data_IF_887878888704
#
_entry.id   IF_887878888704
#
_cell.length_a   1.000
_cell.length_b   1.000
_cell.length_c   1.000
_cell.angle_alpha   90.00
_cell.angle_beta   90.00
_cell.angle_gamma   90.00
#
_symmetry.space_group_name_H-M   'P 1'
#
loop_
_entity.id
_entity.type
_entity.pdbx_description
1 polymer ?
#
# COMPACT_ATOMS: atom_id res chain seq x y z
N UNK A 1 20.12 -55.53 11.99
CA UNK A 1 20.41 -54.23 13.44
C UNK A 1 20.70 -53.68 12.47
N UNK A 2 19.01 -52.32 12.24
CA UNK A 2 19.29 -51.48 11.45
C UNK A 2 19.39 -50.23 12.01
N UNK A 3 20.75 -49.39 11.52
CA UNK A 3 20.75 -48.31 12.73
C UNK A 3 19.79 -46.55 12.10
N UNK A 4 19.57 -46.54 13.13
CA UNK A 4 18.24 -45.36 13.00
C UNK A 4 18.97 -44.09 12.93
N UNK A 5 18.60 -43.53 11.71
CA UNK A 5 18.61 -42.19 10.98
C UNK A 5 18.53 -41.33 11.49
N UNK A 6 19.27 -40.22 12.48
CA UNK A 6 18.86 -39.19 13.18
C UNK A 6 17.84 -38.28 12.01
N UNK A 7 16.84 -37.99 12.17
CA UNK A 7 16.63 -37.07 10.96
C UNK A 7 16.77 -35.49 11.76
N UNK A 8 17.48 -34.86 10.91
CA UNK A 8 18.08 -33.27 11.22
C UNK A 8 17.48 -32.45 11.72
N UNK A 9 17.10 -32.20 13.01
CA UNK A 9 16.74 -30.99 13.21
C UNK A 9 16.46 -29.70 12.42
N UNK A 10 15.70 -29.37 11.83
CA UNK A 10 15.13 -28.22 11.38
C UNK A 10 15.14 -27.37 12.20
N UNK A 11 16.02 -26.49 12.26
CA UNK A 11 15.79 -25.29 13.14
C UNK A 11 15.39 -24.54 12.05
N UNK A 12 14.33 -23.73 12.56
CA UNK A 12 13.17 -22.64 11.08
C UNK A 12 14.20 -22.08 10.61
N UNK A 13 13.95 -22.23 9.30
CA UNK A 13 14.28 -21.64 8.51
C UNK A 13 13.42 -20.62 7.81
N UNK A 14 13.20 -19.17 9.00
CA UNK A 14 13.10 -18.01 8.15
C UNK A 14 13.34 -17.59 7.06
N UNK A 15 12.89 -17.41 5.66
CA UNK A 15 12.29 -17.13 4.54
C UNK A 15 11.44 -16.38 4.34
N UNK A 16 11.85 -14.67 3.76
CA UNK A 16 11.97 -13.48 3.52
C UNK A 16 11.03 -13.84 1.93
N UNK A 17 9.81 -12.90 2.09
CA UNK A 17 9.04 -12.92 0.97
C UNK A 17 10.24 -12.07 -0.52
N UNK A 18 9.98 -12.60 -1.48
CA UNK A 18 10.74 -12.10 -2.60
C UNK A 18 9.67 -11.89 -4.03
N UNK A 19 9.20 -12.30 -4.31
CA UNK A 19 8.40 -12.77 -5.62
C UNK A 19 7.47 -11.29 -5.51
N UNK A 20 6.70 -11.33 -4.30
CA UNK A 20 5.59 -9.41 -4.85
C UNK A 20 6.41 -8.13 -4.67
N UNK A 21 7.60 -8.24 -3.98
CA UNK A 21 8.72 -7.10 -3.87
C UNK A 21 9.20 -6.56 -5.30
N UNK A 22 9.69 -8.11 -6.34
CA UNK A 22 10.09 -7.65 -7.79
C UNK A 22 8.96 -7.56 -8.28
N UNK A 23 7.96 -8.16 -8.91
CA UNK A 23 7.06 -7.95 -10.07
C UNK A 23 6.62 -6.43 -9.60
N UNK A 24 5.85 -6.16 -8.42
CA UNK A 24 5.53 -5.00 -8.07
C UNK A 24 6.56 -3.72 -7.74
N UNK A 25 7.59 -3.78 -8.11
CA UNK A 25 8.71 -3.27 -7.71
C UNK A 25 9.08 -2.65 -8.95
N UNK A 26 8.61 -3.51 -10.43
CA UNK A 26 8.82 -3.73 -11.82
C UNK A 26 8.09 -2.61 -12.30
N UNK A 27 6.53 -3.01 -11.83
CA UNK A 27 5.63 -2.07 -12.27
C UNK A 27 5.32 -0.64 -11.52
N UNK A 28 6.01 -0.26 -10.33
CA UNK A 28 6.33 0.86 -9.57
C UNK A 28 7.01 1.41 -10.45
N UNK A 29 8.15 0.97 -10.75
CA UNK A 29 9.07 1.78 -11.77
C UNK A 29 8.81 1.89 -13.00
N UNK A 30 8.05 1.12 -14.07
CA UNK A 30 7.57 1.79 -15.47
C UNK A 30 6.63 2.79 -15.06
N UNK A 31 5.78 2.51 -14.08
CA UNK A 31 4.94 3.74 -13.70
C UNK A 31 5.47 4.93 -13.61
N UNK A 32 7.00 5.18 -13.38
CA UNK A 32 7.61 6.16 -12.91
C UNK A 32 7.31 7.35 -11.97
N UNK A 33 6.44 6.21 -10.97
CA UNK A 33 6.28 6.96 -9.57
C UNK A 33 7.57 7.25 -8.73
N UNK A 34 8.55 6.58 -8.56
CA UNK A 34 9.58 7.25 -7.90
C UNK A 34 10.24 8.18 -8.32
N UNK A 35 10.14 8.75 -9.94
CA UNK A 35 10.21 10.21 -9.95
C UNK A 35 9.47 11.30 -9.70
N UNK A 36 8.04 10.49 -10.61
CA UNK A 36 7.39 11.59 -9.63
C UNK A 36 7.45 11.96 -8.35
N UNK A 37 7.13 10.80 -7.22
CA UNK A 37 7.26 11.34 -5.88
C UNK A 37 8.50 11.66 -5.69
N UNK A 38 9.99 12.37 -6.13
CA UNK A 38 10.65 12.46 -5.77
C UNK A 38 10.48 14.32 -6.54
N UNK A 39 10.24 14.22 -7.37
CA UNK A 39 9.82 16.10 -7.61
C UNK A 39 8.82 16.41 -6.75
N UNK A 40 8.19 15.86 -6.25
CA UNK A 40 7.04 16.22 -5.49
C UNK A 40 7.06 16.34 -3.74
N UNK A 41 8.51 16.01 -3.67
CA UNK A 41 8.79 15.68 -2.21
C UNK A 41 10.37 16.43 -2.18
N UNK A 42 10.61 17.51 -3.23
CA UNK A 42 11.90 17.87 -3.60
C UNK A 42 12.49 18.81 -2.25
N UNK A 43 11.22 20.08 -2.37
CA UNK A 43 11.56 20.95 -1.42
C UNK A 43 10.74 21.17 -0.01
N UNK A 44 10.91 18.89 0.48
CA UNK A 44 10.27 19.19 1.79
C UNK A 44 11.49 18.17 2.42
N UNK A 45 11.78 18.61 3.34
CA UNK A 45 12.40 18.09 4.67
C UNK A 45 11.94 16.54 5.39
N UNK A 46 12.45 15.65 4.83
CA UNK A 46 11.74 14.53 5.47
C UNK A 46 12.83 13.77 6.07
N UNK A 47 12.55 12.85 7.24
CA UNK A 47 13.54 12.31 8.15
C UNK A 47 13.27 10.54 7.76
N UNK A 48 12.59 10.34 6.74
CA UNK A 48 12.33 9.25 5.90
C UNK A 48 12.67 9.16 4.34
N UNK A 49 12.71 7.70 3.88
CA UNK A 49 12.60 7.61 2.56
C UNK A 49 11.30 8.10 2.04
N UNK A 50 10.29 8.95 1.33
CA UNK A 50 8.89 8.51 1.03
C UNK A 50 8.90 7.58 0.29
N UNK A 51 9.40 7.29 -0.89
CA UNK A 51 9.45 6.82 -2.54
C UNK A 51 9.33 5.61 -1.48
N UNK A 52 10.09 5.18 -0.80
CA UNK A 52 9.95 3.55 -0.09
C UNK A 52 8.80 3.31 0.46
N UNK A 53 8.65 3.95 1.59
CA UNK A 53 7.75 4.23 2.52
C UNK A 53 6.40 3.87 1.69
N UNK A 54 6.23 4.86 0.70
CA UNK A 54 4.78 4.40 -0.28
C UNK A 54 5.09 3.49 -0.66
N UNK A 55 5.58 2.84 -1.65
CA UNK A 55 5.96 1.25 -1.80
C UNK A 55 5.46 0.61 -1.27
N UNK A 56 6.14 0.96 0.44
CA UNK A 56 5.49 -0.44 1.37
C UNK A 56 4.27 -0.41 1.71
N UNK A 57 4.22 0.78 2.07
CA UNK A 57 2.30 0.60 2.12
C UNK A 57 1.80 0.15 1.19
N UNK A 58 1.69 0.61 -0.40
CA UNK A 58 1.58 0.08 -1.64
C UNK A 58 1.30 -1.43 -1.76
N UNK A 59 2.28 -1.96 -1.22
CA UNK A 59 2.71 -3.54 -1.67
C UNK A 59 2.17 -3.96 -0.29
N UNK A 60 1.77 -3.50 0.98
CA UNK A 60 1.37 -4.04 1.75
C UNK A 60 -0.09 -4.45 1.42
N UNK A 61 -0.61 -2.75 1.33
CA UNK A 61 -2.22 -3.31 0.73
C UNK A 61 -2.88 -4.06 -0.48
N UNK A 62 -1.69 -4.80 -1.09
CA UNK A 62 -1.50 -5.25 -2.54
C UNK A 62 -1.37 -6.93 -2.02
N UNK A 63 -0.79 -7.52 -0.87
CA UNK A 63 -0.56 -9.00 -0.18
C UNK A 63 -0.80 -9.18 0.62
N UNK A 64 -0.90 -8.12 1.89
CA UNK A 64 -1.27 -8.63 3.46
C UNK A 64 -2.45 -7.16 3.82
N UNK A 65 -3.29 -6.68 3.03
CA UNK A 65 -3.91 -5.55 3.52
C UNK A 65 -4.12 -5.73 5.48
N UNK A 66 -3.89 -4.44 5.74
CA UNK A 66 -3.57 -4.69 7.22
C UNK A 66 -3.65 -3.02 8.03
N UNK A 67 -3.41 -2.99 8.65
CA UNK A 67 -3.08 -1.63 9.55
C UNK A 67 -1.55 -1.40 9.20
N UNK A 68 -1.24 0.08 9.50
CA UNK A 68 0.69 -0.02 9.34
C UNK A 68 1.22 -0.45 10.81
N UNK A 69 0.15 -0.76 11.39
CA UNK A 69 1.02 -1.00 12.83
C UNK A 69 1.38 -3.00 12.52
N UNK A 70 0.07 -3.56 11.88
CA UNK A 70 0.75 -5.10 11.44
C UNK A 70 1.51 -5.06 10.13
N UNK A 71 1.45 -3.83 9.05
CA UNK A 71 2.58 -3.29 8.10
C UNK A 71 3.70 -3.06 8.58
N UNK A 72 4.13 -2.05 9.42
CA UNK A 72 5.49 -2.02 10.41
C UNK A 72 6.59 -3.33 10.68
N UNK A 73 5.64 -4.44 11.27
CA UNK A 73 6.17 -5.40 11.49
C UNK A 73 6.20 -6.80 10.08
N UNK A 74 5.30 -6.57 9.37
CA UNK A 74 5.46 -7.43 7.78
C UNK A 74 6.47 -6.89 6.60
N UNK A 75 6.74 -5.67 6.97
CA UNK A 75 7.46 -5.20 5.79
C UNK A 75 8.76 -5.60 6.29
N UNK A 76 8.93 -6.21 7.36
CA UNK A 76 10.81 -7.01 7.86
C UNK A 76 10.69 -8.19 7.50
N UNK A 77 9.56 -8.95 7.21
CA UNK A 77 9.28 -10.41 6.44
C UNK A 77 9.68 -10.14 4.99
N UNK A 78 9.35 -9.11 4.33
CA UNK A 78 9.15 -8.72 2.75
C UNK A 78 11.23 -8.67 2.33
N UNK A 79 11.56 -9.38 1.26
CA UNK A 79 12.64 -8.96 1.23
C UNK A 79 12.92 -7.50 -0.42
N UNK A 80 13.07 -6.16 0.19
CA UNK A 80 13.42 -5.23 -0.77
C UNK A 80 14.23 -4.09 -0.34
N UNK A 81 14.98 -3.46 -1.47
CA UNK A 81 15.89 -2.76 -0.98
C UNK A 81 15.07 -1.27 -0.17
N UNK A 82 15.77 -0.83 1.09
CA UNK A 82 14.88 0.32 2.18
C UNK A 82 14.03 -0.16 2.93
N UNK A 83 13.64 -1.41 3.15
CA UNK A 83 12.56 -1.82 3.76
C UNK A 83 12.97 -2.15 5.29
N UNK A 84 14.85 -2.24 5.37
CA UNK A 84 14.99 -2.37 6.58
C UNK A 84 15.31 -1.26 7.34
N UNK A 85 14.77 0.17 6.94
CA UNK A 85 14.98 1.38 7.13
C UNK A 85 13.17 1.52 7.98
N UNK A 86 12.85 0.96 7.56
CA UNK A 86 11.23 1.29 7.21
C UNK A 86 10.44 1.13 8.99
N UNK A 87 10.03 2.34 9.57
CA UNK A 87 9.57 2.18 10.67
C UNK A 87 8.11 2.77 10.89
N UNK A 88 7.56 1.74 12.07
CA UNK A 88 5.82 2.83 12.17
C UNK A 88 5.78 3.82 11.79
N UNK A 89 6.39 4.73 12.50
CA UNK A 89 6.33 6.09 12.51
C UNK A 89 6.46 6.72 11.12
N UNK A 90 7.57 6.30 10.23
CA UNK A 90 7.53 6.14 8.78
C UNK A 90 6.08 6.51 8.24
N UNK A 91 5.34 5.04 8.27
CA UNK A 91 4.31 4.63 7.81
C UNK A 91 3.51 5.39 7.97
N UNK A 92 3.25 5.74 8.86
CA UNK A 92 2.10 7.12 9.93
C UNK A 92 2.03 8.21 9.08
N UNK A 93 3.40 8.76 9.02
CA UNK A 93 3.85 10.14 7.96
C UNK A 93 3.74 9.84 6.65
N UNK A 94 3.94 8.88 6.26
CA UNK A 94 4.00 8.33 4.32
C UNK A 94 2.26 8.36 4.42
N UNK A 95 1.50 8.01 5.26
CA UNK A 95 0.00 8.17 4.46
C UNK A 95 -0.36 9.83 4.87
N UNK A 96 0.11 10.35 5.79
CA UNK A 96 -0.08 11.81 5.80
C UNK A 96 0.66 12.77 4.92
N UNK A 97 1.34 12.35 4.49
CA UNK A 97 2.51 12.74 3.32
C UNK A 97 2.02 12.63 1.68
N UNK A 98 0.88 11.29 1.82
CA UNK A 98 0.39 10.80 0.64
C UNK A 98 -0.98 11.75 0.10
N UNK A 99 -1.52 11.88 1.43
CA UNK A 99 -2.98 12.32 1.64
C UNK A 99 -2.85 13.90 0.72
N UNK A 100 -1.23 14.81 1.58
CA UNK A 100 -0.98 16.04 0.96
C UNK A 100 -0.97 16.40 -0.52
N UNK A 101 -0.34 14.91 -0.90
CA UNK A 101 0.51 15.06 -2.40
C UNK A 101 -0.75 14.12 -3.65
N UNK A 102 -1.79 13.82 -2.98
CA UNK A 102 -2.88 12.96 -3.63
C UNK A 102 -3.15 13.59 -5.14
N UNK A 103 -3.76 15.22 -5.07
CA UNK A 103 -4.18 15.56 -6.47
C UNK A 103 -3.21 15.65 -7.59
N UNK A 104 -1.72 15.89 -7.06
CA UNK A 104 -0.63 16.53 -7.27
C UNK A 104 0.36 15.44 -8.17
N UNK A 105 -0.31 14.27 -7.17
CA UNK A 105 0.32 12.34 -7.16
C UNK A 105 -0.74 11.92 -9.14
N UNK A 106 -1.61 11.91 -8.67
CA UNK A 106 -3.02 11.96 -9.33
C UNK A 106 -2.58 12.49 -10.75
N UNK A 107 -2.72 13.66 -10.98
CA UNK A 107 -2.39 14.47 -12.27
C UNK A 107 -1.09 13.95 -12.73
N UNK A 108 -0.03 14.04 -12.30
CA UNK A 108 1.36 13.43 -12.48
C UNK A 108 1.34 12.52 -13.18
N UNK A 109 0.71 11.53 -12.79
CA UNK A 109 0.42 9.95 -12.77
C UNK A 109 -0.23 9.92 -14.30
N UNK A 110 -1.66 10.81 -14.32
CA UNK A 110 -2.55 10.87 -15.35
C UNK A 110 -1.60 11.18 -16.81
N UNK A 111 -0.90 12.58 -16.59
CA UNK A 111 -0.11 13.07 -17.42
C UNK A 111 1.26 12.89 -17.92
N UNK A 112 1.36 11.35 -17.43
CA UNK A 112 2.53 10.99 -17.82
C UNK A 112 1.89 9.53 -18.61
N UNK A 113 1.06 8.71 -18.73
CA UNK A 113 -0.15 8.15 -19.32
C UNK A 113 -0.68 8.37 -20.31
N UNK A 114 -0.63 9.61 -20.25
CA UNK A 114 -1.03 10.69 -21.74
C UNK A 114 -0.26 10.59 -22.51
N UNK A 115 -0.82 9.68 -23.73
CA UNK A 115 0.62 9.92 -24.85
C UNK A 115 -0.53 10.56 -25.73
N UNK A 116 -0.13 10.60 -27.00
CA UNK A 116 -1.10 11.02 -28.46
C UNK A 116 -1.54 9.71 -29.07
N UNK A 117 -1.26 8.48 -29.03
CA UNK A 117 -1.36 7.69 -29.71
C UNK A 117 -2.01 5.94 -29.22
N UNK A 118 -1.98 6.10 -27.57
CA UNK A 118 -2.43 4.60 -27.30
C UNK A 118 -3.48 4.75 -26.39
N UNK A 119 -4.64 5.50 -25.83
CA UNK A 119 -5.80 5.47 -25.76
C UNK A 119 -7.13 5.87 -26.62
N UNK A 120 -7.50 4.87 -27.65
CA UNK A 120 -8.65 5.01 -27.53
C UNK A 120 -9.33 4.39 -25.96
N UNK A 121 -10.21 5.14 -25.66
CA UNK A 121 -11.10 5.16 -24.47
C UNK A 121 -11.79 4.09 -24.63
N UNK A 122 -11.68 2.58 -24.85
CA UNK A 122 -12.03 1.67 -24.74
C UNK A 122 -13.11 1.04 -24.22
N UNK A 123 -13.28 1.22 -22.74
CA UNK A 123 -13.51 0.73 -21.69
C UNK A 123 -13.00 1.47 -20.53
N UNK A 124 -14.06 1.58 -19.26
CA UNK A 124 -14.12 2.56 -18.59
C UNK A 124 -14.51 1.43 -16.99
N UNK A 125 -13.87 0.74 -16.26
CA UNK A 125 -14.20 0.32 -14.69
C UNK A 125 -14.34 1.32 -13.93
N UNK A 126 -15.90 1.56 -13.61
CA UNK A 126 -16.46 2.22 -12.62
C UNK A 126 -16.58 1.27 -11.27
N UNK A 127 -15.65 1.31 -10.70
CA UNK A 127 -16.48 0.50 -9.25
C UNK A 127 -17.01 1.35 -7.81
N UNK A 128 -17.48 1.10 -7.21
CA UNK A 128 -18.02 1.92 -6.14
C UNK A 128 -18.17 1.35 -4.81
N UNK A 129 -17.35 1.77 -4.16
CA UNK A 129 -16.58 1.14 -2.70
C UNK A 129 -17.41 2.15 -1.69
N UNK A 130 -17.57 1.01 -0.48
CA UNK A 130 -18.94 1.68 0.33
C UNK A 130 -17.43 2.26 1.46
N UNK A 131 -17.98 2.99 2.26
CA UNK A 131 -17.00 3.22 3.51
C UNK A 131 -18.00 3.43 4.65
N UNK A 132 -17.55 2.07 5.42
CA UNK A 132 -18.08 2.76 7.05
C UNK A 132 -17.36 3.11 8.21
N UNK A 133 -17.69 3.25 9.04
CA UNK A 133 -16.94 3.86 10.22
C UNK A 133 -17.37 3.49 11.33
N UNK A 134 -16.38 2.73 11.97
CA UNK A 134 -17.03 2.14 13.72
C UNK A 134 -16.85 3.88 14.55
N UNK A 135 -18.01 3.91 14.71
CA UNK A 135 -18.71 4.80 15.81
C UNK A 135 -20.42 4.92 15.87
N UNK A 136 -20.87 5.31 16.83
CA UNK A 136 -22.08 5.38 17.20
C UNK A 136 -23.03 6.25 16.71
N UNK A 137 -22.48 7.84 16.38
CA UNK A 137 -23.25 8.74 15.89
C UNK A 137 -23.53 8.80 14.64
N UNK A 138 -24.74 9.18 14.07
CA UNK A 138 -24.48 9.81 12.35
C UNK A 138 -24.51 11.44 13.09
N UNK A 139 -24.17 11.61 11.68
CA UNK A 139 -23.95 13.09 11.15
C UNK A 139 -24.77 13.36 9.70
N UNK A 140 -24.65 14.19 8.91
CA UNK A 140 -25.19 14.35 7.62
C UNK A 140 -24.22 13.58 6.53
N UNK A 141 -23.17 13.81 6.99
CA UNK A 141 -22.11 12.76 6.44
C UNK A 141 -22.03 11.23 6.18
N UNK A 142 -22.23 10.70 7.55
CA UNK A 142 -22.04 9.53 8.01
C UNK A 142 -23.48 9.06 8.78
N UNK A 143 -24.35 7.79 7.96
CA UNK A 143 -25.84 7.60 8.22
C UNK A 143 -25.59 6.05 8.14
N UNK A 144 -26.54 5.45 9.18
CA UNK A 144 -26.67 4.10 8.30
C UNK A 144 -27.63 3.83 7.74
N UNK A 145 -27.47 2.12 7.16
CA UNK A 145 -28.11 2.17 5.40
C UNK A 145 -27.75 0.82 5.09
N UNK A 146 -27.90 0.71 3.93
CA UNK A 146 -27.96 -0.76 3.56
C UNK A 146 -26.70 -0.96 3.12
N UNK A 147 -25.78 -1.67 3.72
CA UNK A 147 -24.70 -2.07 4.35
C UNK A 147 -24.10 -3.96 3.40
N UNK A 148 -23.47 -3.11 2.35
CA UNK A 148 -23.12 -4.56 1.70
C UNK A 148 -22.11 -5.59 2.35
N UNK A 149 -20.82 -4.94 3.42
CA UNK A 149 -20.40 -5.17 4.61
C UNK A 149 -21.29 -6.40 5.48
N UNK A 150 -22.50 -6.43 5.28
CA UNK A 150 -23.21 -7.04 6.54
C UNK A 150 -23.16 -6.28 7.96
N UNK A 151 -22.55 -5.11 7.93
CA UNK A 151 -22.41 -4.30 9.02
C UNK A 151 -23.41 -2.58 8.93
N UNK A 152 -24.85 -3.04 9.22
CA UNK A 152 -26.07 -1.91 9.18
C UNK A 152 -26.16 -1.31 10.45
N UNK A 153 -25.11 -2.00 11.42
CA UNK A 153 -24.96 -0.83 12.89
C UNK A 153 -24.09 0.27 13.03
N UNK A 154 -23.17 0.00 11.91
CA UNK A 154 -22.37 1.89 11.57
C UNK A 154 -22.30 1.88 10.56
N UNK A 155 -22.48 3.73 10.79
CA UNK A 155 -22.40 5.07 9.93
C UNK A 155 -22.04 4.58 8.48
N UNK A 156 -22.22 5.14 7.89
CA UNK A 156 -21.71 5.10 6.60
C UNK A 156 -21.50 6.08 5.76
N UNK A 157 -20.54 6.92 4.83
CA UNK A 157 -20.49 7.96 4.18
C UNK A 157 -21.46 8.11 2.88
N UNK A 158 -21.89 9.44 2.93
CA UNK A 158 -23.04 9.26 2.02
C UNK A 158 -22.24 9.65 0.50
#
# INVERSE_FOLDING_TARGET
>A
MIEATRVPDIDSCSAKLWGPALIFGRLWQRQGIPGILEGLVQDRRLEFDPERVSFGLSLQRLVEPGSDLQGSRWVRTVEAPGFEKIELQHLYRGVGLLSDLRESLERQLYLQDRNLFNQALDLVFVDTTSTYMYRDTETPLWRRGHSRDHRPDLPRVI
#
